data_IF_146565810868
#
_entry.id   IF_146565810868
#
_cell.length_a   1.000
_cell.length_b   1.000
_cell.length_c   1.000
_cell.angle_alpha   90.00
_cell.angle_beta   90.00
_cell.angle_gamma   90.00
#
_symmetry.space_group_name_H-M   'P 1'
#
loop_
_entity.id
_entity.type
_entity.pdbx_description
1 polymer ?
#
# COMPACT_ATOMS: atom_id res chain seq x y z
N UNK A 1 20.67 2.29 27.97
CA UNK A 1 20.68 0.20 28.02
C UNK A 1 19.36 -0.40 28.10
N UNK A 2 18.35 0.55 27.77
CA UNK A 2 16.85 -0.09 27.89
C UNK A 2 15.97 -0.31 26.26
N UNK A 3 16.90 0.24 24.67
CA UNK A 3 15.91 0.14 23.99
C UNK A 3 15.82 -1.01 22.65
N UNK A 4 17.14 -2.11 22.93
CA UNK A 4 16.78 -3.40 22.47
C UNK A 4 16.06 -4.63 22.53
N UNK A 5 15.97 -4.31 23.82
CA UNK A 5 14.69 -5.74 24.64
C UNK A 5 13.29 -4.92 24.37
N UNK A 6 13.12 -3.56 24.31
CA UNK A 6 11.90 -2.83 24.01
C UNK A 6 11.48 -3.43 22.44
N UNK A 7 12.26 -2.96 21.55
CA UNK A 7 12.03 -2.93 20.18
C UNK A 7 11.92 -4.32 19.85
N UNK A 8 12.26 -5.73 20.34
CA UNK A 8 12.38 -7.21 20.31
C UNK A 8 11.17 -7.58 20.86
N UNK A 9 10.37 -7.45 21.72
CA UNK A 9 9.09 -7.88 22.47
C UNK A 9 8.19 -7.31 21.48
N UNK A 10 8.10 -5.42 21.16
CA UNK A 10 6.72 -5.19 20.34
C UNK A 10 7.29 -6.23 18.58
N UNK A 11 7.98 -6.37 18.35
CA UNK A 11 8.16 -7.06 16.56
C UNK A 11 7.67 -8.58 17.02
N UNK A 12 7.79 -9.56 17.93
CA UNK A 12 7.43 -10.44 18.79
C UNK A 12 5.91 -10.40 18.95
N UNK A 13 5.43 -9.65 19.52
CA UNK A 13 3.58 -9.40 19.28
C UNK A 13 3.33 -8.98 18.39
N UNK A 14 3.97 -8.09 17.33
CA UNK A 14 3.19 -8.26 15.79
C UNK A 14 2.94 -9.51 15.35
N UNK A 15 4.55 -10.18 15.23
CA UNK A 15 4.57 -11.38 14.62
C UNK A 15 3.32 -12.59 15.38
N UNK A 16 2.70 -12.46 16.56
CA UNK A 16 2.21 -13.52 17.41
C UNK A 16 0.85 -13.12 16.59
N UNK A 17 0.21 -11.54 16.23
CA UNK A 17 -0.68 -10.92 16.07
C UNK A 17 -1.33 -11.80 14.84
N UNK A 18 -0.37 -11.82 14.07
CA UNK A 18 -0.26 -11.99 12.54
C UNK A 18 -0.54 -13.29 12.17
N UNK A 19 0.30 -13.97 12.87
CA UNK A 19 -0.11 -15.57 12.88
C UNK A 19 -1.37 -15.87 13.43
N UNK A 20 -1.75 -15.66 14.07
CA UNK A 20 -3.31 -15.68 14.67
C UNK A 20 -4.30 -14.96 14.00
N UNK A 21 -4.31 -13.81 13.14
CA UNK A 21 -4.98 -13.60 11.81
C UNK A 21 -5.19 -14.60 10.77
N UNK A 22 -4.02 -14.98 10.63
CA UNK A 22 -3.97 -15.84 9.63
C UNK A 22 -4.58 -17.66 9.85
N UNK A 23 -4.61 -17.51 11.03
CA UNK A 23 -5.10 -18.94 11.67
C UNK A 23 -6.81 -18.66 11.13
N UNK A 24 -6.95 -17.66 12.36
CA UNK A 24 -8.48 -17.13 11.87
C UNK A 24 -9.13 -17.49 10.70
N UNK A 25 -8.12 -17.11 9.40
CA UNK A 25 -8.73 -16.59 7.96
C UNK A 25 -8.62 -17.78 7.58
N UNK A 26 -7.46 -18.81 7.86
CA UNK A 26 -7.74 -20.08 7.20
C UNK A 26 -8.73 -20.87 8.00
N UNK A 27 -9.16 -20.55 9.07
CA UNK A 27 -10.20 -21.72 9.59
C UNK A 27 -11.50 -21.24 8.83
N UNK A 28 -11.77 -20.18 8.64
CA UNK A 28 -12.69 -19.61 8.37
C UNK A 28 -13.43 -19.78 6.88
N UNK A 29 -12.15 -19.80 6.50
CA UNK A 29 -12.06 -20.05 4.71
C UNK A 29 -12.22 -21.44 4.58
N UNK A 30 -11.88 -22.63 5.45
CA UNK A 30 -12.28 -23.72 5.37
C UNK A 30 -13.41 -24.03 5.60
N UNK A 31 -14.02 -23.20 6.54
CA UNK A 31 -15.59 -23.75 6.68
C UNK A 31 -16.52 -23.12 5.67
N UNK A 32 -16.04 -22.31 5.06
CA UNK A 32 -16.44 -21.57 3.83
C UNK A 32 -16.56 -22.54 2.50
N UNK A 33 -15.10 -23.29 2.69
CA UNK A 33 -14.72 -23.72 1.05
C UNK A 33 -14.59 -22.96 0.40
N UNK A 34 -13.68 -22.01 0.96
CA UNK A 34 -12.78 -21.10 -0.45
C UNK A 34 -11.36 -21.30 -0.05
N UNK A 35 -10.81 -20.67 -1.13
CA UNK A 35 -9.05 -20.47 -1.43
C UNK A 35 -8.64 -19.41 -1.59
N UNK A 36 -7.32 -18.81 -0.59
CA UNK A 36 -6.69 -19.96 -0.41
C UNK A 36 -7.04 -20.07 1.55
N UNK A 37 -6.84 -21.63 1.66
CA UNK A 37 -7.44 -22.14 3.13
C UNK A 37 -5.83 -22.56 3.49
N UNK A 38 -4.55 -22.14 3.36
CA UNK A 38 -3.30 -22.55 4.07
C UNK A 38 -2.49 -21.46 4.02
N UNK A 39 -1.36 -21.90 5.12
CA UNK A 39 -0.22 -21.10 4.87
C UNK A 39 0.59 -20.81 3.91
N UNK A 40 0.37 -21.62 2.99
CA UNK A 40 1.89 -21.35 1.36
C UNK A 40 0.41 -20.55 0.47
N UNK A 41 -0.87 -20.64 0.43
CA UNK A 41 -1.70 -20.03 0.08
C UNK A 41 -2.02 -18.87 0.48
N UNK A 42 -1.83 -18.56 1.47
CA UNK A 42 -1.76 -16.72 1.85
C UNK A 42 -0.47 -16.22 1.27
N UNK A 43 0.42 -17.27 1.93
CA UNK A 43 2.08 -16.19 1.74
C UNK A 43 2.26 -15.90 -0.10
N UNK A 44 1.38 -17.02 -0.77
CA UNK A 44 1.52 -16.82 -2.29
C UNK A 44 0.76 -15.43 -2.91
N UNK A 45 -0.46 -14.86 -2.10
CA UNK A 45 -1.40 -14.00 -2.06
C UNK A 45 0.22 -12.65 -1.44
N UNK A 46 0.43 -12.75 -0.25
CA UNK A 46 0.47 -11.56 -0.03
C UNK A 46 2.25 -11.35 0.20
N UNK A 47 3.11 -12.13 0.06
CA UNK A 47 4.38 -12.44 -0.02
C UNK A 47 5.20 -13.49 -0.97
N UNK A 48 4.61 -13.38 -2.28
CA UNK A 48 5.06 -14.36 -3.35
C UNK A 48 6.80 -14.57 -3.51
N UNK A 49 7.71 -13.70 -3.42
CA UNK A 49 8.95 -13.68 -3.56
C UNK A 49 9.66 -14.40 -2.13
N UNK A 50 8.95 -15.15 -1.19
CA UNK A 50 9.81 -15.47 0.15
C UNK A 50 9.03 -16.54 0.28
N UNK A 51 8.68 -18.13 -0.05
CA UNK A 51 8.21 -19.11 -0.34
C UNK A 51 7.90 -19.56 1.32
N UNK A 52 7.11 -19.60 2.23
CA UNK A 52 7.11 -20.33 3.74
C UNK A 52 7.31 -18.85 4.74
N UNK A 53 7.25 -17.75 4.29
CA UNK A 53 7.71 -16.68 5.38
C UNK A 53 6.83 -16.81 6.19
N UNK A 54 5.79 -17.36 5.94
CA UNK A 54 4.31 -17.16 7.08
C UNK A 54 4.72 -18.51 8.21
N UNK A 55 5.69 -19.38 7.47
CA UNK A 55 5.33 -21.16 8.56
C UNK A 55 7.31 -20.71 8.84
N UNK A 56 8.03 -20.19 8.75
CA UNK A 56 8.73 -19.13 9.23
C UNK A 56 8.89 -18.35 10.35
N UNK A 57 7.51 -17.62 10.07
CA UNK A 57 7.07 -16.50 11.19
C UNK A 57 6.43 -17.23 12.29
N UNK A 58 5.43 -18.32 11.71
CA UNK A 58 5.17 -18.98 12.85
C UNK A 58 6.01 -19.92 14.11
N UNK A 59 7.09 -20.29 13.49
CA UNK A 59 8.10 -21.33 14.23
C UNK A 59 9.32 -20.10 14.24
N UNK A 60 8.69 -18.78 14.49
CA UNK A 60 9.53 -18.07 15.47
C UNK A 60 11.07 -18.20 14.65
N UNK A 61 11.33 -18.43 13.45
CA UNK A 61 12.23 -18.40 12.54
C UNK A 61 13.13 -17.23 12.03
N UNK A 62 12.18 -16.25 11.68
CA UNK A 62 11.67 -15.41 10.68
C UNK A 62 10.80 -14.15 11.21
N UNK A 63 10.52 -12.99 10.64
CA UNK A 63 9.76 -12.12 11.47
C UNK A 63 9.04 -11.49 10.25
N UNK A 64 7.75 -11.35 10.60
CA UNK A 64 6.86 -10.96 8.82
C UNK A 64 7.90 -9.53 8.55
N UNK A 65 8.03 -9.52 7.30
CA UNK A 65 8.08 -8.14 7.05
C UNK A 65 7.01 -7.20 6.52
N UNK A 66 7.33 -5.90 6.60
CA UNK A 66 6.46 -4.96 6.98
C UNK A 66 5.64 -4.73 5.53
N UNK A 67 5.82 -5.02 4.41
CA UNK A 67 5.70 -5.14 3.42
C UNK A 67 4.64 -6.45 3.07
N UNK A 68 4.65 -7.84 3.77
CA UNK A 68 3.96 -8.45 3.74
C UNK A 68 2.95 -8.16 4.41
N UNK A 69 2.75 -7.05 5.70
CA UNK A 69 1.59 -6.72 6.56
C UNK A 69 0.61 -6.38 5.94
N UNK A 70 1.24 -4.84 5.15
CA UNK A 70 0.79 -4.24 4.43
C UNK A 70 -0.25 -5.01 3.14
N UNK A 71 0.32 -6.47 2.64
CA UNK A 71 -0.09 -6.87 1.05
C UNK A 71 -1.54 -7.70 1.98
N UNK A 72 -1.02 -8.56 3.08
CA UNK A 72 -2.16 -8.89 4.01
C UNK A 72 -3.59 -8.26 4.59
N UNK A 73 -3.31 -6.83 5.37
CA UNK A 73 -4.39 -5.46 5.30
C UNK A 73 -4.80 -5.65 4.14
N UNK A 74 -4.53 -5.21 2.86
CA UNK A 74 -4.64 -5.02 1.81
C UNK A 74 -5.82 -5.87 1.21
N UNK A 75 -5.25 -7.04 1.13
CA UNK A 75 -6.35 -8.63 0.52
C UNK A 75 -7.09 -8.89 1.58
N UNK A 76 -7.23 -9.03 2.97
CA UNK A 76 -8.36 -9.14 3.58
C UNK A 76 -9.16 -7.65 3.96
N UNK A 77 -8.64 -6.74 3.76
CA UNK A 77 -9.33 -5.19 4.56
C UNK A 77 -9.36 -5.52 5.98
N UNK A 78 -8.43 -5.44 6.38
CA UNK A 78 -7.67 -5.94 7.83
C UNK A 78 -7.36 -4.21 8.22
N UNK A 79 -7.83 -3.83 9.48
CA UNK A 79 -7.24 -2.51 10.02
C UNK A 79 -5.52 -2.86 10.39
N UNK A 80 -5.16 -1.98 9.81
CA UNK A 80 -3.62 -2.20 10.05
C UNK A 80 -3.28 -2.01 11.66
N UNK A 81 -3.83 -1.36 11.80
CA UNK A 81 -3.75 -0.95 13.80
C UNK A 81 -3.40 -1.60 14.58
N UNK A 82 -4.67 -2.89 14.24
CA UNK A 82 -4.41 -4.23 15.07
C UNK A 82 -3.33 -5.15 15.55
N UNK A 83 -2.35 -4.51 14.25
CA UNK A 83 -0.90 -5.22 14.52
C UNK A 83 0.12 -3.99 15.82
N UNK A 84 -0.27 -2.81 16.23
CA UNK A 84 0.79 -1.69 16.64
C UNK A 84 -0.07 -1.42 17.99
N UNK A 85 -1.72 -1.35 18.01
CA UNK A 85 -2.40 -0.83 18.76
C UNK A 85 -2.95 -2.08 20.07
N UNK A 86 -2.97 -1.85 21.19
CA UNK A 86 -3.83 -3.12 21.95
C UNK A 86 -5.64 -2.82 22.50
N UNK A 87 -6.04 -1.44 21.53
CA UNK A 87 -7.43 -1.42 21.46
C UNK A 87 -8.09 -1.41 20.14
N UNK A 88 -7.60 -1.87 19.34
CA UNK A 88 -7.42 -2.34 18.12
C UNK A 88 -8.16 -3.99 17.81
N UNK A 89 -9.67 -4.27 17.85
CA UNK A 89 -9.77 -5.22 17.24
C UNK A 89 -9.59 -6.19 16.20
N UNK A 90 -9.14 -7.64 15.77
CA UNK A 90 -8.97 -7.95 14.65
C UNK A 90 -10.62 -8.32 14.21
N UNK A 91 -10.93 -7.43 13.15
CA UNK A 91 -11.37 -7.59 11.99
C UNK A 91 -11.37 -7.61 10.63
N UNK A 92 -11.90 -8.09 10.17
CA UNK A 92 -11.72 -8.55 8.04
C UNK A 92 -12.85 -9.00 7.35
N UNK A 93 -13.35 -8.84 6.01
CA UNK A 93 -14.75 -9.70 5.31
C UNK A 93 -14.02 -10.29 4.68
N UNK A 94 -15.04 -11.66 5.17
CA UNK A 94 -14.74 -12.76 4.31
C UNK A 94 -15.25 -12.95 2.85
N UNK A 95 -16.67 -12.11 2.79
CA UNK A 95 -18.04 -12.23 1.72
C UNK A 95 -17.01 -11.76 0.38
N UNK A 96 -16.14 -10.83 0.57
CA UNK A 96 -15.57 -10.65 -0.81
C UNK A 96 -14.37 -11.54 -1.28
N UNK A 97 -14.54 -12.87 -0.91
CA UNK A 97 -13.61 -14.05 -0.64
C UNK A 97 -15.16 -15.51 -1.66
N UNK A 98 -15.76 -15.17 -1.38
CA UNK A 98 -17.55 -15.89 -1.41
C UNK A 98 -18.32 -15.60 -2.69
N UNK A 99 -17.87 -16.49 -3.08
CA UNK A 99 -18.87 -16.36 -4.54
C UNK A 99 -20.05 -16.28 -4.22
N UNK A 100 -20.94 -15.69 -5.43
CA UNK A 100 -22.45 -14.61 -5.06
C UNK A 100 -23.40 -15.69 -4.64
N UNK A 101 -23.48 -17.02 -4.92
CA UNK A 101 -24.03 -17.57 -4.07
C UNK A 101 -24.37 -18.16 -2.45
N UNK A 102 -22.83 -17.83 -2.22
CA UNK A 102 -22.46 -18.05 -0.55
C UNK A 102 -22.19 -17.59 0.30
N UNK A 103 -22.67 -15.70 -0.22
CA UNK A 103 -22.49 -14.75 0.57
C UNK A 103 -23.51 -14.91 1.26
N UNK A 104 -23.08 -14.55 2.68
CA UNK A 104 -24.06 -14.41 3.91
C UNK A 104 -24.77 -13.39 3.67
N UNK A 105 -26.03 -12.88 3.22
CA UNK A 105 -26.81 -12.42 3.13
C UNK A 105 -26.88 -11.81 4.37
N UNK A 106 -26.81 -10.52 5.43
CA UNK A 106 -26.76 -9.66 6.21
C UNK A 106 -28.33 -8.69 5.60
N UNK A 107 -29.44 -9.48 5.23
CA UNK A 107 -30.41 -8.71 5.34
C UNK A 107 -31.43 -8.61 5.72
N UNK A 108 -31.77 -7.30 6.68
CA UNK A 108 -32.25 -6.80 6.77
C UNK A 108 -32.55 -5.64 5.93
N UNK A 109 -33.45 -4.91 5.23
CA UNK A 109 -34.04 -4.19 4.65
C UNK A 109 -33.55 -4.42 2.99
N UNK A 110 -34.71 -5.27 2.03
CA UNK A 110 -34.60 -5.08 0.68
C UNK A 110 -34.45 -3.27 -0.13
N UNK A 111 -33.67 -3.94 -1.43
CA UNK A 111 -32.78 -2.90 -1.99
C UNK A 111 -34.15 -2.28 -2.87
N UNK A 112 -34.51 -0.66 -1.64
CA UNK A 112 -35.21 0.20 -2.56
C UNK A 112 -33.87 0.74 -3.55
N UNK A 113 -34.08 1.12 -4.55
CA UNK A 113 -33.33 1.53 -5.28
C UNK A 113 -33.32 3.10 -5.27
N UNK A 114 -32.28 3.18 -4.61
CA UNK A 114 -31.62 4.78 -4.02
C UNK A 114 -31.67 5.64 -5.72
N UNK A 115 -32.57 6.47 -5.50
CA UNK A 115 -32.43 7.82 -6.74
C UNK A 115 -30.83 8.67 -6.40
N UNK A 116 -30.46 8.61 -7.44
CA UNK A 116 -29.08 9.99 -7.39
C UNK A 116 -29.24 11.54 -6.45
N UNK A 117 -30.52 11.79 -6.36
CA UNK A 117 -31.24 12.73 -5.90
C UNK A 117 -30.99 12.38 -4.32
N UNK A 118 -30.98 11.23 -3.90
CA UNK A 118 -31.73 10.96 -2.19
C UNK A 118 -29.73 10.79 -1.72
N UNK A 119 -28.93 11.10 -2.69
CA UNK A 119 -27.22 11.14 -2.08
C UNK A 119 -26.65 12.42 -1.64
N UNK A 120 -27.11 12.85 -0.20
CA UNK A 120 -26.50 13.67 0.15
C UNK A 120 -24.79 13.46 1.12
N UNK A 121 -24.15 14.30 -0.16
CA UNK A 121 -22.56 13.92 0.22
C UNK A 121 -22.58 14.90 1.86
N UNK A 122 -23.01 16.04 2.33
CA UNK A 122 -22.88 16.47 3.29
C UNK A 122 -22.86 16.39 4.62
N UNK A 123 -23.76 15.08 4.89
CA UNK A 123 -23.35 14.60 6.44
C UNK A 123 -22.24 13.70 6.37
N UNK A 124 -21.05 12.54 5.68
CA UNK A 124 -20.55 12.10 6.49
C UNK A 124 -19.21 12.98 7.44
N UNK A 125 -19.21 13.10 7.91
CA UNK A 125 -18.24 14.10 9.25
C UNK A 125 -16.60 12.95 9.07
N UNK A 126 -16.35 12.43 7.45
CA UNK A 126 -15.04 11.95 7.82
C UNK A 126 -14.14 12.33 8.01
N UNK A 127 -13.88 13.45 8.64
CA UNK A 127 -12.63 14.58 9.15
C UNK A 127 -12.88 13.61 10.87
N UNK A 128 -13.46 13.30 11.13
CA UNK A 128 -13.68 12.66 12.94
C UNK A 128 -13.22 11.31 12.71
N UNK A 129 -13.33 10.62 11.98
CA UNK A 129 -12.38 8.69 11.91
C UNK A 129 -11.34 9.11 11.57
N UNK A 130 -10.61 10.18 11.17
CA UNK A 130 -9.20 9.72 10.22
C UNK A 130 -8.43 11.09 10.91
N UNK A 131 -7.91 10.83 12.13
CA UNK A 131 -6.39 11.45 12.57
C UNK A 131 -5.22 10.70 11.85
N UNK A 132 -4.37 11.84 10.81
CA UNK A 132 -3.39 11.67 10.43
C UNK A 132 -2.07 12.62 10.51
N UNK A 133 -1.14 12.46 11.08
CA UNK A 133 0.01 12.91 11.65
C UNK A 133 0.58 13.25 9.87
N UNK A 134 0.42 12.71 9.03
CA UNK A 134 0.57 13.42 7.54
C UNK A 134 -0.85 13.48 6.47
N UNK A 135 -0.09 14.89 6.06
CA UNK A 135 -1.99 15.05 5.30
C UNK A 135 -2.01 14.50 3.99
N UNK A 136 -0.60 14.04 3.59
CA UNK A 136 -1.15 13.22 2.29
C UNK A 136 -1.49 12.02 1.96
N UNK A 137 -1.05 11.28 3.20
CA UNK A 137 -1.27 9.78 3.30
C UNK A 137 -2.48 9.90 3.96
N UNK A 138 -3.60 10.48 4.41
CA UNK A 138 -4.49 10.98 4.76
C UNK A 138 -5.72 11.75 3.29
N UNK A 139 -5.15 12.20 3.02
CA UNK A 139 -5.76 12.58 1.34
C UNK A 139 -5.55 11.25 -0.01
N UNK A 140 -4.86 10.21 0.40
CA UNK A 140 -4.76 9.23 -0.38
C UNK A 140 -5.66 7.97 0.03
N UNK A 141 -5.48 7.65 1.21
CA UNK A 141 -7.24 7.07 1.76
C UNK A 141 -8.26 7.42 1.63
N UNK A 142 -8.55 8.56 2.04
CA UNK A 142 -9.62 9.66 1.84
C UNK A 142 -9.91 9.10 0.24
N UNK A 143 -9.40 9.20 -0.82
CA UNK A 143 -9.36 8.93 -2.23
C UNK A 143 -9.30 7.62 -2.54
N UNK A 144 -8.91 6.78 -1.66
CA UNK A 144 -9.20 5.56 -1.54
C UNK A 144 -10.33 4.65 -1.58
N UNK A 145 -11.02 5.41 -0.31
CA UNK A 145 -12.33 5.13 0.09
C UNK A 145 -13.47 5.76 -0.87
N UNK A 146 -13.13 6.87 -1.11
CA UNK A 146 -14.22 7.02 -2.22
C UNK A 146 -14.36 6.93 -3.28
N UNK A 147 -13.18 5.81 -3.68
CA UNK A 147 -13.18 5.41 -5.40
C UNK A 147 -13.97 4.05 -5.07
N UNK A 148 -13.78 3.00 -3.96
CA UNK A 148 -14.52 1.92 -3.50
C UNK A 148 -15.75 2.63 -3.51
N UNK A 149 -16.39 3.09 -2.52
CA UNK A 149 -17.73 3.72 -2.38
C UNK A 149 -18.29 3.84 -3.54
N UNK A 150 -17.87 4.27 -4.92
CA UNK A 150 -18.47 4.47 -5.34
C UNK A 150 -18.69 3.15 -6.72
N UNK A 151 -17.35 2.45 -6.75
CA UNK A 151 -17.27 1.06 -7.65
C UNK A 151 -18.47 0.32 -7.34
N UNK A 152 -18.51 0.26 -5.32
CA UNK A 152 -20.11 -0.31 -4.93
C UNK A 152 -21.38 0.25 -5.39
N UNK A 153 -21.49 1.42 -5.44
CA UNK A 153 -22.50 1.87 -6.44
C UNK A 153 -22.79 1.40 -7.12
N UNK A 154 -22.05 1.10 -8.26
CA UNK A 154 -21.91 0.85 -9.34
C UNK A 154 -22.57 -0.94 -9.60
N UNK A 155 -23.11 -1.13 -11.15
CA UNK A 155 -23.84 -2.43 -11.27
C UNK A 155 -22.83 -3.07 -12.00
N UNK A 156 -22.41 -4.53 -11.34
CA UNK A 156 -21.12 -5.36 -11.34
C UNK A 156 -20.56 -5.28 -12.78
N UNK A 157 -21.00 -5.01 -13.86
CA UNK A 157 -20.72 -4.82 -15.07
C UNK A 157 -19.80 -3.79 -15.23
N UNK A 158 -20.38 -2.25 -15.05
CA UNK A 158 -20.23 -1.31 -15.40
C UNK A 158 -18.73 -0.97 -14.40
N UNK A 159 -18.93 -1.81 -12.90
CA UNK A 159 -17.65 -1.87 -11.72
C UNK A 159 -16.34 -2.53 -12.59
N UNK A 160 -16.46 -3.34 -13.09
CA UNK A 160 -15.39 -3.92 -14.14
C UNK A 160 -14.83 -3.33 -14.34
N UNK A 161 -15.74 -2.32 -15.66
CA UNK A 161 -15.37 -1.54 -16.32
C UNK A 161 -14.64 -0.39 -15.78
N UNK A 162 -15.36 0.24 -14.64
CA UNK A 162 -14.86 1.23 -13.99
C UNK A 162 -13.37 0.95 -13.16
N UNK A 163 -13.14 -0.75 -13.00
CA UNK A 163 -11.55 -0.88 -12.33
C UNK A 163 -10.76 -0.87 -13.51
N UNK A 164 -10.99 -1.42 -14.69
CA UNK A 164 -10.04 -1.18 -15.84
C UNK A 164 -9.72 -0.10 -16.45
N UNK A 165 -10.85 1.28 -16.37
CA UNK A 165 -10.34 2.35 -16.27
C UNK A 165 -9.41 2.97 -15.61
N UNK A 166 -8.92 2.73 -13.97
CA UNK A 166 -8.47 2.92 -13.22
C UNK A 166 -6.93 2.19 -13.36
N UNK A 167 -7.27 1.03 -13.60
CA UNK A 167 -5.89 0.13 -13.99
C UNK A 167 -4.99 0.91 -15.18
N UNK A 168 -5.67 1.46 -16.37
CA UNK A 168 -5.50 1.56 -17.52
C UNK A 168 -4.50 3.60 -17.02
N UNK A 169 -5.67 4.45 -16.69
CA UNK A 169 -5.07 5.32 -16.00
C UNK A 169 -4.07 5.53 -15.00
N UNK A 170 -3.56 4.29 -13.96
CA UNK A 170 -2.67 4.05 -13.28
C UNK A 170 -1.78 3.97 -13.74
N UNK A 171 -1.64 2.59 -14.70
CA UNK A 171 -0.21 2.06 -15.24
C UNK A 171 0.16 3.45 -16.86
N UNK A 172 -0.44 4.34 -17.10
CA UNK A 172 -0.10 5.29 -17.81
C UNK A 172 0.97 6.80 -16.82
N UNK A 173 0.25 6.48 -15.66
CA UNK A 173 0.67 7.63 -14.66
C UNK A 173 2.24 7.15 -14.66
N UNK A 174 2.31 5.53 -13.78
CA UNK A 174 3.25 5.16 -13.75
C UNK A 174 4.74 5.30 -14.98
N UNK A 175 3.83 4.79 -16.45
CA UNK A 175 4.79 4.83 -17.19
C UNK A 175 5.45 6.47 -17.46
N UNK A 176 4.03 7.63 -17.21
CA UNK A 176 4.65 8.60 -17.68
C UNK A 176 5.77 9.03 -16.07
N UNK A 177 5.93 8.31 -15.10
CA UNK A 177 6.67 8.75 -14.14
C UNK A 177 8.32 8.45 -14.57
N UNK A 178 8.36 6.94 -14.91
CA UNK A 178 9.34 6.40 -15.30
C UNK A 178 10.15 7.43 -16.96
N UNK A 179 9.28 7.69 -17.83
CA UNK A 179 10.12 7.98 -18.23
C UNK A 179 10.71 10.28 -18.12
N UNK A 180 9.78 10.35 -17.14
CA UNK A 180 10.50 11.94 -16.29
C UNK A 180 11.41 11.71 -15.46
N UNK A 181 11.56 10.62 -14.64
CA UNK A 181 12.63 10.09 -14.03
C UNK A 181 13.78 9.55 -15.01
N UNK A 182 13.82 8.86 -16.10
CA UNK A 182 14.94 9.04 -17.08
C UNK A 182 15.06 10.59 -17.57
N UNK A 183 14.40 11.31 -18.06
CA UNK A 183 14.90 12.37 -18.61
C UNK A 183 15.43 13.31 -17.67
N UNK A 184 15.50 13.38 -16.15
CA UNK A 184 16.18 13.77 -14.73
C UNK A 184 17.66 13.30 -15.12
N UNK A 185 17.48 11.59 -15.05
CA UNK A 185 18.80 11.17 -15.06
C UNK A 185 19.53 11.95 -15.93
N UNK A 186 19.04 12.34 -17.31
CA UNK A 186 19.70 12.65 -18.75
C UNK A 186 19.99 13.95 -18.59
N UNK A 187 19.59 14.77 -17.59
CA UNK A 187 19.67 16.35 -17.94
C UNK A 187 20.62 16.59 -16.85
N UNK A 188 20.49 15.44 -15.64
CA UNK A 188 21.47 15.58 -14.43
C UNK A 188 22.54 14.98 -14.86
N UNK A 189 23.26 14.20 -15.87
CA UNK A 189 24.44 13.95 -16.56
C UNK A 189 25.12 15.13 -17.67
N UNK A 190 23.84 15.63 -18.21
CA UNK A 190 24.63 16.96 -19.44
C UNK A 190 24.90 18.31 -18.04
N UNK A 191 24.18 18.27 -17.20
CA UNK A 191 24.66 19.43 -16.38
C UNK A 191 26.04 19.30 -15.45
N UNK A 192 26.34 17.85 -15.49
CA UNK A 192 27.50 17.85 -14.43
C UNK A 192 28.51 17.77 -15.66
N UNK A 193 28.28 17.00 -17.07
CA UNK A 193 29.48 17.46 -17.93
C UNK A 193 29.62 19.33 -18.57
N UNK A 194 28.54 19.95 -18.28
CA UNK A 194 28.69 20.97 -18.64
C UNK A 194 29.31 21.93 -17.70
N UNK A 195 29.41 21.57 -15.93
CA UNK A 195 29.96 21.69 -14.79
C UNK A 195 31.41 21.61 -15.03
N UNK A 196 31.75 20.30 -15.31
CA UNK A 196 33.56 19.52 -15.27
C UNK A 196 34.28 20.18 -16.71
N UNK A 197 33.43 21.09 -17.67
CA UNK A 197 33.99 22.09 -18.42
C UNK A 197 33.97 23.08 -17.54
N UNK A 198 33.15 24.04 -17.54
CA UNK A 198 33.31 25.15 -16.62
C UNK A 198 34.31 25.31 -16.04
N UNK A 199 35.20 24.04 -15.08
CA UNK A 199 35.66 23.97 -14.52
C UNK A 199 37.19 24.16 -14.46
N UNK A 200 37.33 23.16 -15.80
CA UNK A 200 38.55 22.97 -16.89
C UNK A 200 38.66 24.38 -17.84
N UNK A 201 37.18 25.03 -17.98
CA UNK A 201 37.99 26.64 -18.59
C UNK A 201 38.18 27.83 -17.59
N UNK A 202 37.65 27.22 -15.93
CA UNK A 202 38.19 28.28 -15.07
C UNK A 202 39.62 28.23 -14.65
N UNK A 203 40.01 26.94 -14.55
CA UNK A 203 41.32 26.67 -14.51
C UNK A 203 42.17 27.04 -15.12
N UNK A 204 42.03 26.64 -16.56
CA UNK A 204 42.70 27.41 -17.82
C UNK A 204 42.69 29.18 -17.71
N UNK A 205 41.90 29.54 -17.48
CA UNK A 205 42.06 31.40 -17.46
C UNK A 205 42.52 31.39 -16.23
N UNK A 206 42.48 30.89 -15.04
CA UNK A 206 43.64 31.28 -13.87
C UNK A 206 45.04 31.18 -13.78
N UNK A 207 45.69 29.85 -14.57
CA UNK A 207 46.66 29.86 -15.23
C UNK A 207 47.05 30.79 -16.24
N UNK A 208 46.48 31.44 -17.01
CA UNK A 208 46.96 32.27 -18.30
C UNK A 208 47.17 33.60 -17.43
N UNK A 209 46.04 33.73 -16.89
CA UNK A 209 46.08 35.35 -15.79
C UNK A 209 47.87 34.72 -14.72
N UNK A 210 48.02 34.21 -14.27
CA UNK A 210 48.98 33.79 -13.18
C UNK A 210 50.15 34.11 -14.34
N UNK A 211 50.33 33.50 -15.47
CA UNK A 211 51.31 33.50 -16.53
C UNK A 211 51.50 34.90 -16.64
N UNK A 212 50.81 35.67 -17.48
CA UNK A 212 50.69 37.24 -17.46
C UNK A 212 51.16 38.20 -16.41
N UNK A 213 51.00 38.03 -15.26
CA UNK A 213 51.22 38.54 -14.04
C UNK A 213 52.91 38.10 -13.34
N UNK A 214 53.47 37.27 -14.00
CA UNK A 214 54.61 36.38 -13.97
C UNK A 214 55.63 36.86 -14.37
N UNK A 215 55.11 37.21 -15.90
CA UNK A 215 55.43 38.22 -17.41
C UNK A 215 55.51 39.59 -17.24
N UNK A 216 55.92 40.02 -15.69
CA UNK A 216 55.74 41.43 -15.67
C UNK A 216 57.08 41.65 -14.64
#
# INVERSE_FOLDING_TARGET
>A
MKSTHAKKNEINKIDRLFVKAVDQIIMDSKKAGIKPDSYRGINLVIYPASQGLISRVNKGKSHITHTALINFAKHYNVNMNYFYHDDVDFEYDLNNFLPAHKQVKKTEATPEKIKLEDIDFSEVDIEKEISFEHEELAKKFKLDTQIRIFANLLPKDASQFFYNILHIIQFDYETKLIELKDKIGSLDEKLKKTYEKIQIVQENENNLLKKLINEK
#
